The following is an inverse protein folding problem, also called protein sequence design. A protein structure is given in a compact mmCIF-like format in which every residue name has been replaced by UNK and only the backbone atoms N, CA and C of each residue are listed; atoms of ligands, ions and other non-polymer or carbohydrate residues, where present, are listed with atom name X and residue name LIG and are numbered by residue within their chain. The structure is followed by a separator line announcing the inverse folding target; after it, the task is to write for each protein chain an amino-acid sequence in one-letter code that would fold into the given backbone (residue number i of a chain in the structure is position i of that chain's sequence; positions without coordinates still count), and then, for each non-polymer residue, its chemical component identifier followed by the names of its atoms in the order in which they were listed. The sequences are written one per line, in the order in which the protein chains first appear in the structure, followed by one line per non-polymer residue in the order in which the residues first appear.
data_IF_209356941760
#
_entry.id   IF_209356941760
#
_cell.length_a   1.000
_cell.length_b   1.000
_cell.length_c   1.000
_cell.angle_alpha   90.00
_cell.angle_beta   90.00
_cell.angle_gamma   90.00
#
_symmetry.space_group_name_H-M   'P 1'
#
loop_
_entity.id
_entity.type
_entity.pdbx_description
1 polymer ?
#
# COMPACT_ATOMS: atom_id res chain seq x y z
N UNK A 1 11.00 14.58 5.93
CA UNK A 1 10.60 15.32 4.40
C UNK A 1 10.62 14.43 3.85
N UNK A 2 9.36 13.90 3.65
CA UNK A 2 9.08 12.71 2.90
C UNK A 2 9.47 12.97 1.05
N UNK A 3 10.50 11.85 0.82
CA UNK A 3 10.67 11.71 -0.68
C UNK A 3 9.46 10.72 -1.16
N UNK A 4 8.34 11.44 -1.39
CA UNK A 4 7.81 10.81 -2.16
C UNK A 4 7.97 10.03 -3.73
N UNK A 5 8.47 9.19 -4.00
CA UNK A 5 8.56 8.71 -5.15
C UNK A 5 7.37 8.62 -5.95
N UNK A 6 6.91 9.19 -6.69
CA UNK A 6 5.58 9.23 -7.73
C UNK A 6 5.41 7.98 -8.12
N UNK A 7 4.32 7.53 -8.09
CA UNK A 7 3.69 6.79 -8.48
C UNK A 7 3.73 6.62 -9.89
N UNK A 8 3.61 4.89 -10.53
CA UNK A 8 4.21 5.08 -12.07
C UNK A 8 3.32 5.81 -12.68
N UNK A 9 2.15 6.00 -12.00
CA UNK A 9 0.69 6.68 -13.23
C UNK A 9 1.13 8.11 -13.44
N UNK A 10 1.71 8.85 -12.06
CA UNK A 10 2.21 10.12 -12.78
C UNK A 10 3.75 10.18 -14.35
N UNK A 11 3.93 9.19 -14.23
CA UNK A 11 5.48 9.45 -15.13
C UNK A 11 4.48 8.95 -16.72
N UNK A 12 3.98 8.01 -16.94
CA UNK A 12 3.04 7.95 -17.93
C UNK A 12 1.72 8.65 -18.88
N UNK A 13 1.56 9.94 -17.52
CA UNK A 13 1.07 10.81 -18.02
C UNK A 13 1.60 12.32 -18.70
N UNK A 14 3.06 12.43 -18.88
CA UNK A 14 3.58 13.19 -19.36
C UNK A 14 4.24 13.20 -20.29
N UNK A 15 4.39 11.96 -21.21
CA UNK A 15 5.62 11.58 -22.16
C UNK A 15 4.52 11.77 -23.58
N UNK A 16 4.16 12.91 -23.44
CA UNK A 16 3.23 13.68 -25.30
C UNK A 16 4.75 13.47 -26.47
N UNK A 17 4.67 12.03 -26.38
CA UNK A 17 5.61 11.73 -27.70
C UNK A 17 4.67 11.11 -29.08
N UNK A 18 4.14 12.22 -29.34
CA UNK A 18 3.34 12.46 -30.78
C UNK A 18 4.20 13.68 -31.21
N UNK A 19 5.17 13.81 -32.07
CA UNK A 19 5.99 14.09 -33.20
C UNK A 19 7.62 13.36 -33.34
N UNK A 20 7.91 12.50 -34.18
CA UNK A 20 9.01 11.81 -34.74
C UNK A 20 8.42 11.06 -36.25
N UNK A 21 7.87 12.16 -37.60
CA UNK A 21 7.17 11.56 -38.65
C UNK A 21 8.84 11.26 -39.70
N UNK A 22 8.42 9.81 -40.03
CA UNK A 22 8.54 9.69 -41.23
C UNK A 22 9.80 10.33 -42.32
N UNK A 23 11.21 9.28 -42.44
CA UNK A 23 11.95 9.15 -43.50
C UNK A 23 13.06 7.80 -44.08
N UNK A 24 12.38 6.75 -44.34
CA UNK A 24 13.42 6.43 -45.27
C UNK A 24 14.42 4.76 -45.81
N UNK A 25 13.64 4.18 -46.20
CA UNK A 25 14.51 3.31 -46.67
C UNK A 25 14.23 1.77 -46.09
N UNK A 26 13.75 0.86 -47.42
CA UNK A 26 13.65 -1.02 -47.46
C UNK A 26 15.32 -1.40 -46.89
N UNK A 27 15.10 -2.44 -46.43
CA UNK A 27 15.81 -3.39 -45.98
C UNK A 27 15.47 -4.24 -45.10
N UNK A 28 14.93 -5.59 -45.85
CA UNK A 28 14.76 -6.74 -45.53
C UNK A 28 15.57 -7.57 -44.17
N UNK A 29 15.08 -7.85 -43.31
CA UNK A 29 15.32 -9.12 -42.60
C UNK A 29 14.27 -9.28 -41.49
N UNK A 30 14.20 -10.66 -40.91
CA UNK A 30 13.32 -11.50 -40.24
C UNK A 30 12.85 -10.56 -38.95
N UNK A 31 12.09 -11.15 -37.93
CA UNK A 31 12.34 -10.58 -36.47
C UNK A 31 12.07 -11.53 -35.66
N UNK A 32 13.43 -11.31 -34.76
CA UNK A 32 13.23 -11.56 -33.35
C UNK A 32 14.62 -11.19 -32.84
N UNK A 33 14.82 -10.27 -31.82
CA UNK A 33 15.49 -10.88 -30.84
C UNK A 33 14.92 -10.31 -29.38
N UNK A 34 14.76 -11.64 -28.44
CA UNK A 34 15.04 -12.04 -27.30
C UNK A 34 15.89 -10.87 -26.68
N UNK A 35 15.04 -9.51 -25.62
CA UNK A 35 15.20 -8.79 -24.86
C UNK A 35 14.46 -8.96 -23.93
N UNK A 36 14.46 -9.76 -22.71
CA UNK A 36 14.34 -9.70 -21.20
C UNK A 36 15.93 -10.06 -20.68
N UNK A 37 16.72 -9.60 -20.65
CA UNK A 37 17.78 -9.66 -19.97
C UNK A 37 18.00 -8.61 -18.74
N UNK A 38 16.96 -7.63 -18.93
CA UNK A 38 17.73 -6.34 -17.71
C UNK A 38 17.64 -6.63 -16.68
N UNK A 39 16.15 -7.43 -16.12
CA UNK A 39 16.15 -7.08 -14.87
C UNK A 39 16.75 -7.84 -13.92
N UNK A 40 16.61 -9.17 -14.16
CA UNK A 40 17.22 -10.75 -13.85
C UNK A 40 18.87 -10.24 -13.93
N UNK A 41 19.48 -9.91 -14.51
CA UNK A 41 20.45 -9.64 -14.53
C UNK A 41 21.27 -8.47 -13.70
N UNK A 42 20.34 -7.64 -13.41
CA UNK A 42 20.26 -6.58 -12.20
C UNK A 42 19.88 -7.01 -11.08
N UNK A 43 19.30 -8.11 -10.81
CA UNK A 43 18.71 -9.09 -9.63
C UNK A 43 20.09 -10.35 -9.11
N UNK A 44 20.42 -10.46 -10.65
CA UNK A 44 21.28 -11.25 -10.24
C UNK A 44 23.07 -10.86 -9.87
N UNK A 45 23.06 -9.56 -10.21
CA UNK A 45 24.29 -8.91 -9.84
C UNK A 45 23.95 -7.91 -8.53
N UNK A 46 22.73 -8.05 -7.97
CA UNK A 46 22.54 -7.63 -6.30
C UNK A 46 22.54 -9.00 -5.61
N UNK A 47 22.21 -9.75 -6.22
CA UNK A 47 22.32 -11.35 -5.32
C UNK A 47 24.26 -11.53 -4.93
N UNK A 48 24.63 -11.63 -6.13
CA UNK A 48 26.46 -11.52 -6.24
C UNK A 48 26.60 -10.40 -5.20
N UNK A 49 26.25 -9.43 -4.91
CA UNK A 49 27.05 -8.68 -3.75
C UNK A 49 26.78 -9.05 -2.43
N UNK A 50 25.41 -9.45 -1.79
CA UNK A 50 24.93 -10.07 -1.30
C UNK A 50 25.66 -11.25 -0.31
N UNK A 51 25.98 -11.80 -1.12
CA UNK A 51 26.67 -13.50 -0.85
C UNK A 51 28.28 -12.98 -0.66
N UNK A 52 28.92 -11.38 -1.03
CA UNK A 52 30.16 -11.47 -1.41
C UNK A 52 30.92 -10.86 -0.24
N UNK A 53 31.14 -10.76 0.69
CA UNK A 53 32.34 -10.66 1.52
C UNK A 53 33.39 -9.88 0.53
N UNK A 54 33.77 -8.84 1.33
CA UNK A 54 35.26 -8.12 0.88
C UNK A 54 35.96 -8.22 -0.48
N UNK A 55 35.30 -7.01 -1.50
CA UNK A 55 36.23 -7.18 -2.35
C UNK A 55 35.78 -5.08 -2.96
N UNK A 56 36.85 -4.42 -2.93
CA UNK A 56 36.95 -3.18 -3.67
C UNK A 56 36.97 -2.73 -5.00
N UNK A 57 35.68 -2.48 -5.20
CA UNK A 57 35.86 -1.99 -6.47
C UNK A 57 34.64 -0.84 -6.14
N UNK A 58 34.66 0.44 -6.77
CA UNK A 58 33.76 1.61 -6.88
C UNK A 58 33.30 1.79 -8.41
N UNK A 59 32.09 1.39 -8.18
CA UNK A 59 31.07 1.85 -9.76
C UNK A 59 30.89 3.42 -9.49
N UNK A 60 31.41 3.82 -10.55
CA UNK A 60 30.61 5.10 -10.80
C UNK A 60 29.11 5.79 -11.09
N UNK A 61 28.69 7.00 -9.99
CA UNK A 61 27.38 6.87 -9.97
C UNK A 61 27.04 7.39 -11.72
N UNK A 62 25.79 7.16 -12.17
CA UNK A 62 24.69 7.94 -13.01
C UNK A 62 24.69 9.29 -12.49
N UNK A 63 24.47 10.17 -13.33
CA UNK A 63 24.24 11.66 -13.42
C UNK A 63 23.09 12.28 -13.25
N UNK A 64 22.30 11.56 -12.77
CA UNK A 64 20.66 11.66 -12.56
C UNK A 64 20.42 11.69 -10.77
N UNK A 65 21.35 11.45 -10.24
CA UNK A 65 21.53 12.20 -8.78
C UNK A 65 21.49 13.62 -8.24
N UNK A 66 22.09 14.38 -9.30
CA UNK A 66 22.11 15.70 -8.61
C UNK A 66 21.14 16.89 -8.10
N UNK A 67 20.26 15.95 -7.50
CA UNK A 67 18.84 17.01 -7.30
C UNK A 67 18.53 17.01 -5.99
N UNK A 68 18.70 16.13 -4.57
CA UNK A 68 18.06 16.09 -3.53
C UNK A 68 18.61 17.26 -2.87
N UNK A 69 17.93 17.86 -1.80
CA UNK A 69 17.82 18.99 -0.90
C UNK A 69 17.60 18.55 0.45
N UNK A 70 18.39 18.22 0.97
CA UNK A 70 18.68 17.89 2.71
C UNK A 70 17.72 18.60 3.62
N UNK A 71 17.45 17.98 4.32
CA UNK A 71 16.50 18.56 5.36
C UNK A 71 16.96 18.80 6.70
N UNK A 72 16.67 19.82 7.02
CA UNK A 72 17.25 20.80 8.48
C UNK A 72 16.04 20.03 9.62
N UNK A 73 16.46 19.97 10.41
CA UNK A 73 15.90 19.95 11.98
C UNK A 73 15.60 21.52 12.31
N UNK A 74 13.95 21.74 12.93
CA UNK A 74 14.27 23.00 13.60
C UNK A 74 14.40 22.74 15.29
N UNK A 75 14.99 23.79 15.91
CA UNK A 75 14.96 24.14 16.95
C UNK A 75 15.63 24.91 17.44
N UNK A 76 15.36 26.56 17.42
CA UNK A 76 15.81 27.64 18.59
C UNK A 76 15.76 27.53 20.07
N UNK A 77 17.23 28.01 20.44
CA UNK A 77 16.55 29.16 21.46
C UNK A 77 17.88 30.08 21.27
N UNK A 78 17.71 31.41 21.04
CA UNK A 78 19.07 32.57 20.45
C UNK A 78 19.86 32.54 21.88
N UNK A 79 21.04 31.99 21.23
CA UNK A 79 22.12 33.26 22.08
C UNK A 79 23.97 33.90 21.20
N UNK A 80 23.25 35.02 21.37
CA UNK A 80 24.71 35.97 21.16
C UNK A 80 25.32 35.75 19.87
N UNK A 81 24.87 36.78 18.81
CA UNK A 81 26.27 36.46 17.29
C UNK A 81 27.65 37.57 18.20
N UNK A 82 28.47 36.24 17.48
CA UNK A 82 29.89 37.55 17.44
C UNK A 82 30.07 36.35 15.74
N UNK A 83 30.64 37.48 15.42
CA UNK A 83 30.70 37.16 13.87
C UNK A 83 32.64 36.88 13.73
N UNK A 84 33.09 35.69 12.96
CA UNK A 84 34.13 35.24 12.75
C UNK A 84 34.23 35.25 11.36
N UNK A 85 35.41 35.72 10.70
CA UNK A 85 35.20 35.02 9.13
C UNK A 85 36.36 33.95 9.14
N UNK A 86 35.47 33.11 8.58
CA UNK A 86 36.34 31.83 8.36
C UNK A 86 35.71 30.39 8.11
N UNK A 87 34.84 30.52 6.81
CA UNK A 87 34.17 29.50 5.84
C UNK A 87 34.95 28.17 5.64
N UNK A 88 35.55 27.91 6.51
CA UNK A 88 35.67 26.25 6.46
C UNK A 88 35.15 25.66 6.79
N UNK A 89 34.28 24.48 5.45
CA UNK A 89 33.48 23.68 5.82
C UNK A 89 34.04 22.22 7.03
N UNK A 90 33.84 22.08 8.08
CA UNK A 90 34.62 21.39 9.08
C UNK A 90 34.25 19.96 8.11
N UNK A 91 35.67 19.34 8.53
CA UNK A 91 35.50 17.88 7.48
C UNK A 91 34.29 17.22 8.50
N UNK A 92 32.99 16.12 8.40
CA UNK A 92 32.56 15.95 9.32
C UNK A 92 33.31 14.58 10.06
N UNK A 93 32.88 14.70 10.99
CA UNK A 93 33.70 13.81 12.35
C UNK A 93 33.56 12.47 12.06
N UNK A 94 34.57 11.62 12.43
CA UNK A 94 34.26 10.02 11.85
C UNK A 94 32.76 9.59 12.54
N UNK A 95 32.87 9.41 13.51
CA UNK A 95 31.07 9.28 14.03
C UNK A 95 29.67 9.59 13.00
N UNK A 96 29.65 10.58 12.49
CA UNK A 96 28.94 11.28 11.93
C UNK A 96 29.09 11.04 10.34
N UNK A 97 30.29 10.42 9.70
CA UNK A 97 31.04 10.07 8.64
C UNK A 97 30.22 8.31 8.57
N UNK A 98 30.04 7.32 9.97
CA UNK A 98 29.31 6.24 9.77
C UNK A 98 28.27 6.51 10.14
N UNK A 99 27.25 7.20 11.02
CA UNK A 99 26.06 7.58 10.48
C UNK A 99 25.35 7.92 9.28
N UNK A 100 26.24 8.90 8.79
CA UNK A 100 25.53 9.30 7.21
C UNK A 100 25.70 8.05 5.81
N UNK A 101 26.96 7.36 6.63
CA UNK A 101 27.28 6.14 5.90
C UNK A 101 25.57 4.87 5.88
N UNK A 102 25.97 4.97 7.32
CA UNK A 102 24.59 4.08 7.72
C UNK A 102 23.31 4.07 7.06
N UNK A 103 22.97 5.31 6.95
CA UNK A 103 21.87 6.08 6.70
C UNK A 103 21.60 6.15 5.13
N UNK A 104 22.78 6.45 4.32
CA UNK A 104 22.83 6.04 2.57
C UNK A 104 22.28 4.25 2.55
N UNK A 105 23.36 3.25 3.41
CA UNK A 105 22.77 2.10 3.34
C UNK A 105 20.89 1.84 3.07
N UNK A 106 21.03 2.44 4.71
CA UNK A 106 19.46 1.69 4.85
C UNK A 106 18.43 2.35 3.07
N UNK A 107 18.83 3.67 2.80
CA UNK A 107 18.01 4.21 1.87
C UNK A 107 18.17 4.02 0.36
N UNK A 108 19.32 3.03 0.20
CA UNK A 108 19.46 1.90 -0.94
C UNK A 108 19.07 0.77 -0.63
N UNK A 109 18.83 0.11 0.02
CA UNK A 109 18.36 -0.94 0.16
C UNK A 109 16.60 -0.93 0.63
N UNK A 110 16.38 0.06 1.02
CA UNK A 110 14.70 0.48 1.22
C UNK A 110 14.00 0.92 -0.42
N UNK A 111 15.34 1.49 -1.73
CA UNK A 111 14.91 1.86 -2.91
C UNK A 111 14.94 0.69 -3.79
N UNK A 112 15.89 -0.29 -3.07
CA UNK A 112 15.56 -1.46 -3.84
C UNK A 112 14.70 -2.49 -3.78
N UNK A 113 14.05 -2.98 -2.38
CA UNK A 113 12.65 -3.37 -1.85
C UNK A 113 11.72 -2.70 -2.69
N UNK A 114 11.86 -1.18 -2.67
CA UNK A 114 10.50 -0.34 -3.30
C UNK A 114 10.64 -0.96 -5.09
N UNK A 115 11.37 -1.37 -5.33
CA UNK A 115 11.71 -1.68 -6.85
C UNK A 115 11.27 -2.96 -6.75
N UNK A 116 11.81 -3.87 -6.38
CA UNK A 116 11.39 -5.46 -6.64
C UNK A 116 10.28 -5.57 -5.93
N UNK A 117 9.13 -4.83 -5.01
CA UNK A 117 7.73 -4.04 -5.32
C UNK A 117 7.11 -4.20 -6.13
N UNK A 118 7.40 -3.19 -6.88
CA UNK A 118 6.78 -2.72 -8.22
C UNK A 118 6.73 -3.52 -9.51
N UNK A 119 8.09 -4.24 -9.25
CA UNK A 119 8.15 -5.22 -10.51
C UNK A 119 7.57 -6.50 -10.38
N UNK A 120 6.70 -6.78 -8.64
CA UNK A 120 5.71 -7.89 -8.67
C UNK A 120 3.98 -7.58 -9.47
N UNK A 121 3.86 -5.86 -10.13
CA UNK A 121 3.19 -5.72 -10.35
C UNK A 121 2.64 -5.89 -11.74
N UNK A 122 1.33 -6.49 -12.22
CA UNK A 122 1.10 -7.00 -13.68
C UNK A 122 1.33 -5.92 -14.32
N UNK A 123 2.02 -6.08 -15.55
CA UNK A 123 1.92 -5.22 -16.72
C UNK A 123 0.79 -5.27 -17.34
N UNK A 124 0.60 -4.09 -18.20
CA UNK A 124 -1.02 -3.75 -18.59
C UNK A 124 -1.13 -4.81 -19.65
N UNK A 125 0.19 -5.32 -20.43
CA UNK A 125 -0.34 -5.92 -21.32
C UNK A 125 -0.24 -7.50 -21.23
N UNK A 126 0.14 -8.18 -19.68
CA UNK A 126 0.38 -9.43 -19.30
C UNK A 126 -0.90 -9.97 -19.08
N UNK A 127 -2.05 -8.98 -18.83
CA UNK A 127 -3.19 -9.88 -18.46
C UNK A 127 -4.00 -10.50 -19.68
N UNK A 128 -3.62 -11.23 -20.72
CA UNK A 128 -4.37 -11.68 -21.80
C UNK A 128 -3.76 -13.10 -22.10
N UNK A 129 -2.29 -13.30 -21.77
CA UNK A 129 -1.86 -14.45 -22.12
C UNK A 129 -1.64 -15.28 -20.48
N UNK A 130 -2.12 -16.62 -20.52
CA UNK A 130 -1.48 -17.66 -19.75
C UNK A 130 -0.68 -18.09 -19.45
N UNK A 131 0.73 -17.70 -19.73
CA UNK A 131 2.00 -18.32 -19.90
C UNK A 131 2.53 -17.10 -19.29
N UNK A 132 2.62 -16.22 -19.23
CA UNK A 132 2.73 -14.77 -18.71
C UNK A 132 1.95 -14.65 -17.42
N UNK A 133 1.04 -15.31 -17.00
CA UNK A 133 0.76 -15.29 -15.75
C UNK A 133 1.85 -16.79 -14.56
N UNK A 134 1.90 -17.66 -15.47
CA UNK A 134 3.54 -17.98 -14.55
C UNK A 134 4.35 -17.78 -14.62
N UNK A 135 4.87 -16.61 -15.39
CA UNK A 135 6.43 -16.20 -15.26
C UNK A 135 6.36 -15.23 -14.75
N UNK A 136 5.09 -14.23 -14.08
CA UNK A 136 4.87 -13.25 -13.26
C UNK A 136 4.74 -13.93 -11.61
N UNK A 137 4.52 -15.22 -11.93
CA UNK A 137 4.32 -15.93 -10.84
C UNK A 137 5.87 -16.73 -9.98
N UNK A 138 6.46 -16.78 -10.99
CA UNK A 138 7.98 -17.30 -10.67
C UNK A 138 8.72 -15.84 -10.39
N UNK A 139 8.82 -15.03 -10.66
CA UNK A 139 9.36 -13.29 -10.47
C UNK A 139 8.47 -13.54 -9.08
N UNK A 140 7.40 -13.04 -8.83
CA UNK A 140 6.95 -13.32 -7.35
C UNK A 140 7.69 -13.63 -6.23
N UNK A 141 7.54 -15.21 -6.48
CA UNK A 141 8.12 -16.06 -5.80
C UNK A 141 10.01 -15.68 -5.40
N UNK A 142 10.47 -15.57 -6.37
CA UNK A 142 12.00 -15.23 -6.34
C UNK A 142 11.73 -13.74 -5.27
N UNK A 143 11.17 -12.72 -5.92
CA UNK A 143 11.42 -11.73 -5.56
C UNK A 143 10.66 -12.38 -3.88
N UNK A 144 9.92 -12.14 -3.54
CA UNK A 144 9.85 -12.25 -1.72
C UNK A 144 10.53 -13.62 -1.46
N UNK A 145 11.54 -14.26 -1.77
CA UNK A 145 12.56 -15.34 -1.39
C UNK A 145 13.49 -13.44 -0.82
N UNK A 146 13.78 -13.19 -1.62
CA UNK A 146 14.53 -12.05 -1.39
C UNK A 146 14.32 -10.92 -0.26
N UNK A 147 13.29 -10.55 -0.63
CA UNK A 147 12.56 -9.76 0.37
C UNK A 147 12.83 -10.41 1.81
N UNK A 148 12.20 -11.63 1.61
CA UNK A 148 12.08 -12.74 3.02
C UNK A 148 13.78 -12.22 3.35
N UNK A 149 14.52 -12.55 3.00
CA UNK A 149 16.28 -12.48 3.57
C UNK A 149 16.56 -11.20 3.71
N UNK A 150 16.28 -10.20 3.49
CA UNK A 150 16.59 -8.80 3.67
C UNK A 150 16.49 -8.66 5.08
N UNK A 151 14.67 -8.76 5.06
CA UNK A 151 14.14 -8.46 6.32
C UNK A 151 14.62 -9.55 7.58
N UNK A 152 14.76 -10.90 7.11
CA UNK A 152 15.41 -11.47 8.62
C UNK A 152 16.99 -10.66 8.66
N UNK A 153 17.93 -10.21 8.00
CA UNK A 153 19.25 -9.45 8.21
C UNK A 153 18.88 -8.35 8.76
N UNK A 154 18.12 -7.39 8.27
CA UNK A 154 17.14 -5.74 9.15
C UNK A 154 16.30 -6.23 8.93
N UNK A 155 15.65 -6.58 10.42
CA UNK A 155 13.91 -5.77 10.23
C UNK A 155 13.60 -4.69 10.60
N UNK A 156 14.18 -4.04 10.36
CA UNK A 156 14.70 -2.93 10.81
C UNK A 156 14.22 -1.48 9.54
N UNK A 157 14.64 -2.33 8.40
CA UNK A 157 13.85 -2.57 6.47
C UNK A 157 12.67 -2.32 6.36
N UNK A 158 12.08 -3.79 7.07
CA UNK A 158 10.99 -3.71 7.14
C UNK A 158 10.23 -2.84 7.49
N UNK A 159 10.63 -2.62 8.52
CA UNK A 159 9.77 -1.20 9.25
C UNK A 159 9.61 -0.33 8.04
N UNK A 160 10.60 0.85 7.80
CA UNK A 160 11.18 1.18 6.74
C UNK A 160 9.71 1.52 5.54
N UNK A 161 9.81 0.02 5.13
CA UNK A 161 9.16 0.00 3.48
C UNK A 161 7.87 0.26 3.90
N UNK A 162 7.43 -0.43 5.31
CA UNK A 162 6.10 -0.42 5.58
C UNK A 162 5.40 0.89 5.55
N UNK A 163 6.43 1.76 6.49
CA UNK A 163 6.02 3.47 6.96
C UNK A 163 6.20 4.02 5.49
N UNK A 164 7.30 3.72 4.48
CA UNK A 164 7.39 4.28 3.28
C UNK A 164 5.76 4.32 1.94
N UNK A 165 5.35 2.82 2.69
CA UNK A 165 3.78 2.27 1.61
C UNK A 165 4.08 2.01 0.28
N UNK A 166 3.50 1.70 -0.36
CA UNK A 166 3.38 0.68 -1.36
C UNK A 166 1.99 0.16 -1.96
N UNK A 167 1.34 0.05 -3.27
CA UNK A 167 0.22 -0.17 -3.62
C UNK A 167 -0.64 -1.68 -2.73
N UNK A 168 -1.87 -1.32 -2.50
CA UNK A 168 -2.41 -2.30 -1.81
C UNK A 168 -2.55 -3.63 -2.09
N UNK A 169 -2.48 -4.14 -4.09
CA UNK A 169 -2.66 -5.01 -4.41
C UNK A 169 -1.07 -5.65 -4.33
N UNK A 170 -0.10 -5.47 -4.04
CA UNK A 170 0.60 -5.83 -3.49
C UNK A 170 0.82 -7.07 -2.29
N UNK A 171 -0.34 -6.16 -1.24
CA UNK A 171 -0.41 -7.24 0.52
C UNK A 171 -0.63 -8.26 0.28
N UNK A 172 -1.25 -8.64 -0.72
CA UNK A 172 -1.95 -10.20 -0.47
C UNK A 172 -0.83 -11.51 -1.10
N UNK A 173 -0.10 -10.37 -1.88
CA UNK A 173 1.24 -11.38 -2.62
C UNK A 173 2.42 -11.28 -1.69
N UNK A 174 2.77 -9.92 -1.05
CA UNK A 174 3.85 -9.84 -0.01
C UNK A 174 3.53 -11.01 0.92
N UNK A 175 2.52 -10.65 1.95
CA UNK A 175 1.96 -11.61 2.98
C UNK A 175 2.06 -12.90 3.27
N UNK A 176 1.92 -13.44 1.70
CA UNK A 176 1.34 -14.52 1.44
C UNK A 176 2.94 -15.29 1.49
N UNK A 177 3.60 -14.39 0.84
CA UNK A 177 4.70 -15.53 -0.04
C UNK A 177 5.97 -14.83 0.47
N UNK A 178 6.20 -14.08 1.59
CA UNK A 178 7.73 -13.31 2.59
C UNK A 178 7.23 -14.29 3.80
N UNK A 179 7.56 -15.34 4.54
CA UNK A 179 7.37 -15.99 5.81
C UNK A 179 7.58 -14.93 6.88
N UNK A 180 8.84 -13.92 7.14
CA UNK A 180 9.12 -13.03 8.28
C UNK A 180 7.93 -11.77 8.38
N UNK A 181 6.96 -11.65 7.40
CA UNK A 181 5.80 -10.79 7.22
C UNK A 181 5.48 -10.46 8.62
N UNK A 182 5.32 -11.79 9.68
CA UNK A 182 4.72 -11.37 10.48
C UNK A 182 5.57 -10.69 11.98
N UNK A 183 6.63 -10.16 11.04
CA UNK A 183 7.32 -8.92 12.46
C UNK A 183 6.48 -8.18 12.44
N UNK A 184 5.57 -7.19 11.54
CA UNK A 184 5.21 -6.21 11.31
C UNK A 184 4.03 -6.06 12.12
N UNK A 185 3.86 -7.27 13.18
CA UNK A 185 2.62 -7.02 13.97
C UNK A 185 3.23 -5.99 14.96
N UNK A 186 4.47 -6.07 14.73
CA UNK A 186 5.42 -5.33 16.07
C UNK A 186 5.57 -4.14 16.13
N UNK A 187 5.05 -3.13 14.93
CA UNK A 187 4.65 -1.56 14.47
C UNK A 187 3.42 -1.34 13.91
N UNK A 188 2.77 -2.54 14.04
CA UNK A 188 1.46 -1.89 13.28
C UNK A 188 1.06 -0.80 14.51
N UNK A 189 0.70 -0.97 16.06
CA UNK A 189 -0.17 0.03 16.41
C UNK A 189 1.16 1.30 16.24
N UNK A 190 2.42 1.73 15.70
CA UNK A 190 3.06 2.86 15.79
C UNK A 190 2.52 3.40 13.89
N UNK A 191 2.19 2.07 13.39
CA UNK A 191 2.19 2.43 12.19
C UNK A 191 0.59 3.22 11.73
N UNK A 192 -0.71 2.58 12.74
CA UNK A 192 -1.88 3.16 12.92
C UNK A 192 -1.73 4.70 13.47
N UNK A 193 -1.00 4.92 14.31
CA UNK A 193 -0.60 6.45 15.11
C UNK A 193 -0.16 7.29 14.19
N UNK A 194 0.51 7.01 12.52
CA UNK A 194 0.42 7.87 11.95
C UNK A 194 -0.52 9.01 11.42
N UNK A 195 -0.25 10.64 11.56
CA UNK A 195 -1.45 11.12 11.30
C UNK A 195 -1.44 11.63 9.99
N UNK A 196 -1.39 11.10 8.88
CA UNK A 196 -1.79 10.73 7.56
C UNK A 196 -2.68 9.28 7.32
N UNK A 197 -3.41 10.07 6.70
CA UNK A 197 -5.01 8.65 6.50
C UNK A 197 -4.75 8.23 5.66
N UNK A 198 -3.77 7.81 4.45
CA UNK A 198 -3.34 6.99 3.57
C UNK A 198 -2.48 6.08 4.71
N UNK A 199 -1.85 6.35 5.58
CA UNK A 199 -0.65 5.23 6.52
C UNK A 199 -1.71 4.74 7.32
N UNK A 200 -2.79 5.42 7.79
CA UNK A 200 -3.66 4.76 8.74
C UNK A 200 -4.13 3.05 7.60
N UNK A 201 -5.37 3.37 6.49
CA UNK A 201 -5.72 2.12 5.66
C UNK A 201 -4.93 1.83 5.65
N UNK A 202 -3.52 2.20 5.07
CA UNK A 202 -2.50 1.08 4.39
C UNK A 202 -2.70 -0.17 5.88
N UNK A 203 -2.31 0.84 7.32
CA UNK A 203 -1.88 -0.30 8.35
C UNK A 203 -3.13 -1.23 8.25
N UNK A 204 -4.48 -1.03 8.35
CA UNK A 204 -5.44 -2.08 8.58
C UNK A 204 -5.77 -2.60 7.50
N UNK A 205 -4.89 -2.54 6.07
CA UNK A 205 -5.41 -3.29 5.32
C UNK A 205 -4.42 -4.57 5.42
N UNK A 206 -2.96 -3.78 6.03
CA UNK A 206 -1.96 -4.89 6.16
C UNK A 206 -2.48 -5.97 7.38
N UNK A 207 -2.75 -5.31 8.84
CA UNK A 207 -3.12 -6.25 9.94
C UNK A 207 -4.44 -7.25 9.18
N UNK A 208 -5.62 -6.53 8.37
CA UNK A 208 -6.11 -7.44 7.81
C UNK A 208 -5.45 -8.89 7.32
N UNK A 209 -4.63 -8.76 6.37
CA UNK A 209 -3.93 -10.27 5.26
C UNK A 209 -2.77 -10.61 6.26
N UNK A 210 -2.23 -9.80 7.54
CA UNK A 210 -1.67 -10.53 8.54
C UNK A 210 -1.93 -11.55 9.14
N UNK A 211 -3.83 -11.27 9.63
CA UNK A 211 -4.71 -11.76 10.19
C UNK A 211 -4.79 -12.95 9.58
N UNK A 212 -4.91 -13.28 8.56
CA UNK A 212 -5.44 -14.38 7.88
C UNK A 212 -4.18 -14.92 7.16
N UNK A 213 -2.77 -14.66 7.37
CA UNK A 213 -1.91 -15.73 7.44
C UNK A 213 -1.45 -15.73 8.72
N UNK A 214 -1.61 -15.22 9.48
CA UNK A 214 -0.72 -15.35 10.68
C UNK A 214 -1.74 -15.29 11.68
N UNK A 215 -2.46 -16.52 12.42
CA UNK A 215 -3.34 -16.57 13.26
C UNK A 215 -3.11 -16.77 14.71
N UNK A 216 -2.47 -16.16 14.93
CA UNK A 216 -1.33 -15.91 16.55
C UNK A 216 -2.35 -15.10 17.60
N UNK A 217 -1.89 -15.65 18.80
CA UNK A 217 -2.54 -14.47 19.82
C UNK A 217 -2.10 -13.29 20.03
N UNK A 218 -1.34 -12.43 19.34
CA UNK A 218 -0.83 -11.63 18.88
C UNK A 218 -1.17 -10.86 18.07
N UNK A 219 -1.84 -11.61 16.67
CA UNK A 219 -2.34 -10.81 15.86
C UNK A 219 -3.59 -10.83 15.69
N UNK A 220 -4.22 -11.07 17.07
CA UNK A 220 -5.96 -11.01 17.55
C UNK A 220 -5.62 -9.61 18.53
N UNK A 221 -5.06 -9.97 19.23
CA UNK A 221 -4.58 -8.50 19.91
C UNK A 221 -4.42 -7.10 19.23
N UNK A 222 -3.86 -7.22 18.19
CA UNK A 222 -3.45 -6.52 17.43
C UNK A 222 -4.53 -6.35 15.90
N UNK A 223 -5.18 -7.04 15.94
CA UNK A 223 -7.07 -7.06 15.22
C UNK A 223 -7.83 -6.74 15.80
N UNK A 224 -8.17 -6.48 17.64
CA UNK A 224 -8.94 -5.96 18.10
C UNK A 224 -8.30 -4.56 18.31
N UNK A 225 -7.20 -3.97 18.33
CA UNK A 225 -6.64 -2.83 18.39
C UNK A 225 -6.83 -1.68 17.06
N UNK A 226 -7.23 -2.49 16.15
CA UNK A 226 -7.26 -2.12 14.71
C UNK A 226 -8.88 -1.75 14.80
N UNK A 227 -9.78 -2.67 14.64
CA UNK A 227 -11.18 -2.36 15.19
C UNK A 227 -11.52 -1.29 15.92
N UNK A 228 -11.10 -1.24 16.98
CA UNK A 228 -11.39 0.04 18.35
C UNK A 228 -10.69 0.95 17.53
N UNK A 229 -9.94 1.24 16.31
CA UNK A 229 -9.28 2.13 15.76
C UNK A 229 -10.39 2.79 15.03
N UNK A 230 -10.78 1.93 14.17
CA UNK A 230 -11.84 2.14 13.18
C UNK A 230 -13.19 3.02 13.82
N UNK A 231 -13.33 2.28 14.90
CA UNK A 231 -14.80 2.77 15.64
C UNK A 231 -14.12 3.94 16.38
N UNK A 232 -13.00 4.68 16.62
CA UNK A 232 -12.67 6.21 17.45
C UNK A 232 -12.63 6.95 16.22
N UNK A 233 -12.12 6.50 15.10
CA UNK A 233 -12.46 7.31 13.48
C UNK A 233 -13.89 7.56 13.12
N UNK A 234 -14.97 6.62 13.95
CA UNK A 234 -16.25 7.27 13.14
C UNK A 234 -16.29 8.42 13.44
N UNK A 235 -16.70 8.79 14.89
CA UNK A 235 -16.99 10.25 15.11
C UNK A 235 -15.39 11.49 15.03
N UNK A 236 -14.28 11.42 14.43
CA UNK A 236 -13.22 12.22 14.31
C UNK A 236 -13.34 12.37 12.97
N UNK A 237 -13.58 11.27 11.83
CA UNK A 237 -13.76 11.72 10.77
C UNK A 237 -14.85 12.24 10.20
N UNK A 238 -14.73 13.22 9.28
CA UNK A 238 -16.33 13.89 8.70
C UNK A 238 -15.73 14.27 7.15
N UNK A 239 -16.85 14.09 6.48
CA UNK A 239 -16.44 14.60 4.67
C UNK A 239 -16.16 13.28 3.86
N UNK A 240 -15.02 13.83 3.14
CA UNK A 240 -15.05 13.08 2.24
C UNK A 240 -13.97 11.60 2.77
N UNK A 241 -12.81 12.41 3.73
CA UNK A 241 -12.14 11.09 4.36
C UNK A 241 -12.68 10.38 4.72
N UNK A 242 -13.59 10.39 5.58
CA UNK A 242 -14.38 9.20 6.37
C UNK A 242 -15.31 8.43 5.63
N UNK A 243 -15.53 8.73 4.18
CA UNK A 243 -16.00 7.57 2.73
C UNK A 243 -14.60 7.39 2.64
N UNK A 244 -13.60 7.85 1.86
CA UNK A 244 -12.42 7.20 1.38
C UNK A 244 -11.67 5.61 2.72
N UNK A 245 -12.11 6.23 3.75
CA UNK A 245 -11.61 6.17 5.17
C UNK A 245 -11.91 4.44 4.92
N UNK A 246 -13.81 4.27 5.38
CA UNK A 246 -14.35 3.23 5.60
C UNK A 246 -14.47 2.43 3.67
N UNK A 247 -14.55 3.26 2.74
CA UNK A 247 -14.31 2.46 1.40
C UNK A 247 -13.56 1.62 1.19
N UNK A 248 -11.89 2.05 1.83
CA UNK A 248 -10.79 1.11 1.90
C UNK A 248 -10.63 -0.08 2.80
N UNK A 249 -10.95 0.51 3.67
CA UNK A 249 -11.31 -0.22 5.33
C UNK A 249 -12.46 -1.18 5.79
N UNK A 250 -13.33 -1.41 5.23
CA UNK A 250 -14.44 -1.76 5.61
C UNK A 250 -14.22 -3.42 5.17
N UNK A 251 -13.73 -3.86 3.44
CA UNK A 251 -13.70 -5.19 3.42
C UNK A 251 -13.21 -5.97 4.58
N UNK A 252 -11.92 -5.01 4.95
CA UNK A 252 -10.76 -5.83 5.99
C UNK A 252 -11.42 -6.09 7.13
N UNK A 253 -12.53 -5.76 7.45
CA UNK A 253 -13.26 -6.37 8.66
C UNK A 253 -13.89 -7.88 8.54
N UNK A 254 -14.40 -8.37 7.28
CA UNK A 254 -14.56 -9.58 6.66
C UNK A 254 -13.08 -10.77 6.92
N UNK A 255 -12.23 -10.48 6.64
CA UNK A 255 -10.65 -11.21 6.47
C UNK A 255 -10.70 -11.15 8.18
N UNK A 256 -10.79 -10.25 9.11
CA UNK A 256 -10.68 -10.33 10.46
C UNK A 256 -11.28 -11.21 10.90
N UNK A 257 -12.50 -11.30 10.68
CA UNK A 257 -13.87 -11.97 11.32
C UNK A 257 -13.03 -13.50 10.77
N UNK A 258 -12.89 -14.00 9.72
CA UNK A 258 -12.67 -14.93 9.22
C UNK A 258 -11.35 -15.52 9.48
N UNK A 259 -10.18 -14.99 9.94
CA UNK A 259 -9.32 -14.98 10.86
C UNK A 259 -9.17 -15.42 12.36
N UNK A 260 -10.52 -14.73 12.92
CA UNK A 260 -10.71 -14.92 14.31
C UNK A 260 -12.00 -14.70 14.49
N UNK A 261 -13.07 -15.68 14.89
CA UNK A 261 -14.51 -15.74 15.19
C UNK A 261 -14.78 -14.72 16.50
N UNK A 262 -13.69 -14.66 17.48
CA UNK A 262 -14.31 -13.80 18.38
C UNK A 262 -14.56 -12.29 18.16
N UNK A 263 -14.15 -11.80 16.75
CA UNK A 263 -14.09 -10.42 16.72
C UNK A 263 -15.70 -10.09 16.03
N UNK A 264 -16.53 -11.34 15.54
CA UNK A 264 -17.92 -11.24 15.40
C UNK A 264 -18.65 -10.21 15.91
N UNK A 265 -18.87 -10.16 16.96
CA UNK A 265 -19.74 -9.00 18.01
C UNK A 265 -19.15 -7.25 17.85
N UNK A 266 -18.18 -6.91 17.72
CA UNK A 266 -17.49 -6.02 17.53
C UNK A 266 -17.31 -5.25 16.34
N UNK A 267 -17.13 -6.42 15.31
CA UNK A 267 -16.77 -6.04 13.42
C UNK A 267 -18.48 -6.03 13.10
N UNK A 268 -19.17 -6.74 13.70
CA UNK A 268 -20.72 -6.42 13.45
C UNK A 268 -21.21 -5.07 13.23
N UNK A 269 -21.06 -4.87 15.26
CA UNK A 269 -21.48 -3.84 15.56
C UNK A 269 -21.17 -2.40 15.19
N UNK A 270 -19.68 -2.42 14.50
CA UNK A 270 -19.08 -1.61 13.97
C UNK A 270 -19.86 -1.15 12.41
N UNK A 271 -20.11 -2.55 11.36
CA UNK A 271 -20.69 -2.13 10.27
C UNK A 271 -21.99 -1.58 10.38
N UNK A 272 -22.85 -2.04 11.02
CA UNK A 272 -23.93 -1.43 11.80
C UNK A 272 -24.25 0.28 12.13
N UNK A 273 -22.71 0.54 12.82
CA UNK A 273 -22.55 2.07 12.71
C UNK A 273 -22.60 2.59 11.85
N UNK A 274 -21.53 1.79 10.80
CA UNK A 274 -20.81 2.37 9.43
C UNK A 274 -22.33 3.08 8.71
N UNK A 275 -22.96 1.54 8.62
CA UNK A 275 -23.85 1.63 7.61
C UNK A 275 -24.91 2.75 8.31
N UNK A 276 -25.74 3.03 9.57
CA UNK A 276 -26.62 3.99 10.42
C UNK A 276 -25.99 5.46 9.67
N UNK A 277 -24.56 5.68 9.79
CA UNK A 277 -24.17 7.05 9.45
C UNK A 277 -24.22 7.21 8.08
N UNK A 278 -23.32 6.39 7.13
CA UNK A 278 -23.64 6.50 5.57
C UNK A 278 -25.16 6.58 5.44
N UNK A 279 -26.26 5.90 5.72
CA UNK A 279 -27.65 6.49 5.26
C UNK A 279 -28.63 7.72 5.83
N UNK A 280 -27.92 8.01 7.18
CA UNK A 280 -28.37 9.56 7.65
C UNK A 280 -27.82 10.40 6.64
N UNK A 281 -25.88 10.13 6.39
CA UNK A 281 -26.11 11.31 5.07
C UNK A 281 -26.70 11.35 4.12
N UNK A 282 -26.85 10.12 3.26
CA UNK A 282 -27.55 9.84 2.40
C UNK A 282 -28.96 10.54 2.16
N UNK A 283 -29.69 10.49 3.36
CA UNK A 283 -31.60 10.80 3.49
C UNK A 283 -30.92 12.53 3.61
N UNK A 284 -29.72 12.95 4.08
CA UNK A 284 -29.65 14.45 3.88
C UNK A 284 -29.31 15.58 3.07
N UNK A 285 -28.61 14.20 1.65
CA UNK A 285 -28.68 14.91 0.29
C UNK A 285 -29.72 15.21 -0.29
N UNK A 286 -31.28 14.67 0.28
CA UNK A 286 -32.28 14.88 -0.47
C UNK A 286 -32.84 13.98 -1.51
N UNK A 287 -31.69 13.40 -1.84
CA UNK A 287 -31.97 12.05 -3.01
C UNK A 287 -32.81 11.20 -2.14
N UNK A 288 -33.90 10.77 -2.58
CA UNK A 288 -34.07 9.29 -2.16
C UNK A 288 -33.44 7.89 -2.24
N UNK A 289 -32.58 7.70 -1.45
CA UNK A 289 -32.33 6.03 -1.43
C UNK A 289 -33.20 5.39 -2.50
N UNK A 290 -33.41 4.89 -3.58
CA UNK A 290 -33.91 3.71 -4.03
C UNK A 290 -33.47 2.96 -3.04
N UNK A 291 -34.56 2.66 -1.78
CA UNK A 291 -34.17 1.62 -0.95
C UNK A 291 -34.98 0.53 -1.24
N UNK A 292 -33.83 -0.24 -2.04
CA UNK A 292 -34.44 -1.90 -2.40
C UNK A 292 -34.00 -2.19 -1.01
N UNK A 293 -35.67 -2.30 -0.09
CA UNK A 293 -36.05 -3.05 0.40
C UNK A 293 -35.91 -4.75 -0.44
N UNK A 294 -35.01 -4.83 0.00
CA UNK A 294 -34.64 -6.16 -1.00
C UNK A 294 -34.83 -7.33 0.30
N UNK A 295 -36.17 -7.07 1.26
CA UNK A 295 -36.53 -8.12 1.50
C UNK A 295 -38.04 -8.11 1.92
N UNK A 296 -38.67 -8.94 0.64
CA UNK A 296 -40.08 -9.22 0.63
C UNK A 296 -41.29 -8.09 0.36
N UNK A 297 -40.79 -7.42 -1.06
CA UNK A 297 -42.21 -6.60 -1.36
C UNK A 297 -42.19 -6.73 -3.07
N UNK A 298 -42.57 -7.66 -3.50
CA UNK A 298 -43.20 -7.80 -4.72
C UNK A 298 -44.06 -6.92 -5.34
N UNK A 299 -43.24 -5.97 -6.42
CA UNK A 299 -44.92 -5.43 -7.54
C UNK A 299 -43.99 -3.65 -7.32
N UNK A 300 -44.39 -3.27 -8.33
CA UNK A 300 -44.62 -1.81 -9.05
C UNK A 300 -43.37 -0.76 -8.43
N UNK A 301 -43.02 -0.18 -9.05
CA UNK A 301 -42.84 0.99 -9.25
C UNK A 301 -41.87 1.51 -10.92
N UNK A 302 -42.30 1.24 -12.09
CA UNK A 302 -41.91 1.99 -12.98
C UNK A 302 -42.49 3.38 -13.09
N UNK A 303 -41.70 4.40 -13.20
CA UNK A 303 -41.85 5.36 -13.93
C UNK A 303 -42.39 6.47 -12.71
N UNK A 304 -40.62 7.21 -12.27
CA UNK A 304 -40.67 8.67 -12.52
C UNK A 304 -39.28 9.55 -11.98
N UNK A 305 -38.52 10.57 -12.74
CA UNK A 305 -38.13 11.57 -12.91
C UNK A 305 -36.64 11.42 -13.19
N UNK A 306 -36.06 11.22 -14.48
CA UNK A 306 -35.18 12.00 -14.91
C UNK A 306 -34.92 13.23 -14.31
N UNK A 307 -33.62 13.87 -14.33
CA UNK A 307 -32.59 14.75 -14.31
C UNK A 307 -32.59 15.71 -12.88
N UNK A 308 -31.80 15.23 -12.50
CA UNK A 308 -30.92 15.76 -11.29
C UNK A 308 -29.51 15.67 -11.50
N UNK A 309 -28.34 16.39 -11.84
CA UNK A 309 -26.69 15.98 -11.80
C UNK A 309 -26.14 15.36 -10.01
N UNK A 310 -25.85 14.38 -10.63
CA UNK A 310 -25.18 13.54 -9.35
C UNK A 310 -24.27 14.24 -8.85
N UNK A 311 -24.19 15.23 -7.63
CA UNK A 311 -23.03 15.70 -6.99
C UNK A 311 -22.14 14.12 -6.57
N UNK A 312 -21.20 14.30 -6.62
CA UNK A 312 -20.02 13.07 -6.48
C UNK A 312 -20.30 12.69 -5.25
N UNK A 313 -20.46 13.20 -4.10
CA UNK A 313 -20.48 12.65 -3.20
C UNK A 313 -21.82 11.90 -2.72
N UNK A 314 -22.62 11.61 -3.36
CA UNK A 314 -23.69 10.91 -2.85
C UNK A 314 -23.66 9.80 -3.88
N UNK A 315 -22.82 9.85 -5.24
CA UNK A 315 -22.26 8.30 -5.27
C UNK A 315 -21.74 7.65 -4.45
N UNK A 316 -21.03 8.44 -3.38
CA UNK A 316 -19.49 7.45 -3.08
C UNK A 316 -20.52 7.00 -1.63
N UNK A 317 -21.78 7.91 -1.01
CA UNK A 317 -22.42 7.13 0.07
C UNK A 317 -22.98 5.97 -0.16
N UNK A 318 -23.42 6.00 -1.41
CA UNK A 318 -24.30 4.79 -2.17
C UNK A 318 -23.33 3.29 -2.26
N UNK A 319 -21.80 4.25 -2.86
CA UNK A 319 -21.36 3.12 -3.06
C UNK A 319 -20.41 2.23 -1.73
N UNK A 320 -20.57 2.98 -0.60
CA UNK A 320 -19.98 2.11 0.63
C UNK A 320 -21.07 1.65 1.27
N UNK A 321 -22.81 2.08 1.55
CA UNK A 321 -23.71 1.17 1.99
C UNK A 321 -23.77 0.09 1.11
N UNK A 322 -23.77 -0.23 0.41
CA UNK A 322 -23.37 -1.71 -0.84
C UNK A 322 -22.16 -2.30 -0.42
N UNK A 323 -20.98 -1.54 0.28
CA UNK A 323 -19.87 -2.30 0.29
C UNK A 323 -20.27 -2.84 1.72
N UNK A 324 -20.81 -2.07 2.49
CA UNK A 324 -21.21 -2.56 3.77
C UNK A 324 -21.99 -3.88 4.06
N UNK A 325 -22.81 -3.44 3.45
CA UNK A 325 -24.30 -4.91 3.23
C UNK A 325 -23.13 -5.78 2.52
N UNK A 326 -22.52 -5.89 1.70
CA UNK A 326 -21.41 -6.89 1.27
C UNK A 326 -20.72 -7.63 1.68
N UNK A 327 -20.00 -6.61 2.81
CA UNK A 327 -19.21 -7.33 3.48
C UNK A 327 -19.84 -7.93 4.95
N UNK A 328 -20.71 -7.74 5.08
CA UNK A 328 -21.83 -8.07 6.44
C UNK A 328 -22.25 -9.38 5.72
N UNK A 329 -22.56 -9.31 4.58
CA UNK A 329 -23.00 -10.98 3.98
C UNK A 329 -21.76 -11.58 3.73
N UNK A 330 -21.03 -11.40 3.70
CA UNK A 330 -19.41 -12.02 3.17
C UNK A 330 -19.05 -12.82 4.97
N UNK A 331 -19.22 -11.86 5.90
CA UNK A 331 -19.33 -12.74 7.52
C UNK A 331 -20.29 -13.41 7.94
N UNK A 332 -21.41 -13.42 7.52
CA UNK A 332 -22.28 -14.30 7.97
C UNK A 332 -22.37 -15.54 7.12
N UNK A 333 -22.24 -15.41 5.35
CA UNK A 333 -21.64 -16.30 4.99
C UNK A 333 -20.46 -17.29 5.40
N UNK A 334 -19.75 -16.98 5.76
CA UNK A 334 -18.01 -17.84 6.31
C UNK A 334 -18.63 -17.78 7.88
N UNK A 335 -19.38 -16.75 8.64
CA UNK A 335 -19.94 -17.62 9.88
C UNK A 335 -20.80 -18.83 9.90
N UNK A 336 -21.22 -19.19 8.99
CA UNK A 336 -22.33 -20.28 8.79
C UNK A 336 -21.69 -21.46 7.88
N UNK A 337 -20.57 -21.33 7.75
CA UNK A 337 -19.79 -22.41 7.43
C UNK A 337 -18.85 -23.05 8.14
N UNK A 338 -18.60 -22.46 8.85
CA UNK A 338 -18.01 -22.68 10.45
C UNK A 338 -18.37 -24.07 11.29
N UNK A 339 -19.82 -23.32 11.05
CA UNK A 339 -20.73 -24.28 11.97
C UNK A 339 -21.00 -25.47 11.45
N UNK A 340 -20.45 -25.92 10.25
CA UNK A 340 -20.95 -27.34 9.50
C UNK A 340 -19.99 -28.40 9.39
N UNK A 341 -18.72 -28.04 10.35
CA UNK A 341 -17.49 -28.69 10.34
C UNK A 341 -17.02 -28.84 12.01
N UNK A 342 -18.01 -28.71 12.74
CA UNK A 342 -17.26 -28.69 14.27
C UNK A 342 -18.64 -30.50 14.67
#
# INVERSE_FOLDING_TARGET
MMLSFGSRKQLLSSSNWSNVALNGSMGSYSPFPDEVPSALCWIAEMMSTYHGSGAKHSPSIPSCFQSIPCVSPASEPAIGVKSDPGNTRALPSDPEREELKGALIAAQEAAATQILLEVCLPFEKEQVSDNDLNALREVRCQVCSVLHQMFIADPGLAKLVHFQGYPSELLAVTVAGIPSMHICLDFIPELLGQPQLSKQIFAIQLTSQLCLQFALPKSLSVARLAVNFMSTLLSVLSGVRWVEFYNATTPCLANICTAFPPMYDDSTSLLIQIGRIAHSRLASTGKRPHLVLSSHCSMAQKHLLEGVSVSKDTSQDQALIALVEGTFASIVKNASFTRGVA
#
